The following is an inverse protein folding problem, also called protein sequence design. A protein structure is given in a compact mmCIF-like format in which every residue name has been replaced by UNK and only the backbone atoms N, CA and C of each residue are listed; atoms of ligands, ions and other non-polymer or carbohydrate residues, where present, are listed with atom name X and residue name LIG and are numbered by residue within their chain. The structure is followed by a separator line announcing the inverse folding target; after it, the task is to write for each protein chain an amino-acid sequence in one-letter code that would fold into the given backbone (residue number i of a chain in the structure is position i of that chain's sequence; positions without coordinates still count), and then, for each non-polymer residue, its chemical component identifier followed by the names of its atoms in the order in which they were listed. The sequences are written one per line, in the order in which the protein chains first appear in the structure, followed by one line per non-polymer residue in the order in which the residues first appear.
data_IF_111199721115
#
_entry.id   IF_111199721115
#
_cell.length_a   1.000
_cell.length_b   1.000
_cell.length_c   1.000
_cell.angle_alpha   90.00
_cell.angle_beta   90.00
_cell.angle_gamma   90.00
#
_symmetry.space_group_name_H-M   'P 1'
#
loop_
_entity.id
_entity.type
_entity.pdbx_description
1 polymer ?
#
# COMPACT_ATOMS: atom_id res chain seq x y z
N UNK A 1 67.73 22.56 45.34
CA UNK A 1 66.54 23.82 44.94
C UNK A 1 65.44 23.43 44.98
N UNK A 2 64.12 23.78 45.05
CA UNK A 2 63.62 24.76 46.28
C UNK A 2 61.84 24.57 46.28
N UNK A 3 61.53 25.58 47.28
CA UNK A 3 61.61 25.73 48.73
C UNK A 3 60.18 25.28 49.48
N UNK A 4 60.13 25.50 50.65
CA UNK A 4 58.97 25.37 51.49
C UNK A 4 57.74 26.63 50.78
N UNK A 5 56.40 26.50 51.32
CA UNK A 5 55.82 26.19 52.56
C UNK A 5 54.23 25.94 52.07
N UNK A 6 53.29 26.05 53.78
CA UNK A 6 52.00 25.47 53.33
C UNK A 6 51.67 27.14 54.25
N UNK A 7 49.88 26.73 54.62
CA UNK A 7 49.02 27.64 54.98
C UNK A 7 49.02 28.92 54.77
N UNK A 8 47.47 29.95 54.92
CA UNK A 8 46.23 29.50 55.46
C UNK A 8 45.00 29.77 55.01
N UNK A 9 43.86 29.40 54.88
CA UNK A 9 42.41 29.63 55.49
C UNK A 9 42.06 31.26 55.51
N UNK A 10 40.56 32.12 55.13
CA UNK A 10 39.33 31.20 55.66
C UNK A 10 38.87 31.99 54.67
N UNK A 11 36.81 30.87 54.47
CA UNK A 11 36.02 32.19 53.81
C UNK A 11 34.96 31.33 53.07
N UNK A 12 33.77 31.41 53.74
CA UNK A 12 32.98 30.79 53.24
C UNK A 12 31.79 31.42 54.03
N UNK A 13 30.47 32.01 53.13
CA UNK A 13 29.63 31.43 52.06
C UNK A 13 29.18 32.74 51.55
N UNK A 14 28.46 32.92 50.21
CA UNK A 14 27.13 33.53 49.97
C UNK A 14 26.63 33.08 48.61
N UNK A 15 25.32 32.80 48.73
CA UNK A 15 24.75 32.51 47.09
C UNK A 15 24.11 34.17 46.62
N UNK A 16 24.41 33.87 45.62
CA UNK A 16 24.22 35.02 44.42
C UNK A 16 23.30 34.46 43.65
N UNK A 17 21.86 35.21 43.71
CA UNK A 17 20.79 34.89 42.60
C UNK A 17 21.08 35.63 41.63
N UNK A 18 19.94 35.83 41.13
CA UNK A 18 19.48 37.00 39.92
C UNK A 18 20.33 37.26 38.53
N UNK A 19 20.01 37.58 37.21
CA UNK A 19 18.77 38.13 37.34
C UNK A 19 17.52 36.92 36.68
N UNK A 20 16.20 37.15 36.85
CA UNK A 20 15.64 36.57 35.58
C UNK A 20 15.40 37.71 33.74
N UNK A 21 15.69 37.07 32.95
CA UNK A 21 15.45 38.01 31.86
C UNK A 21 14.48 37.45 31.22
N UNK A 22 13.54 38.35 31.17
CA UNK A 22 12.16 37.90 31.04
C UNK A 22 12.16 38.23 29.22
N UNK A 23 10.95 37.76 28.58
CA UNK A 23 10.48 38.27 26.94
C UNK A 23 11.20 38.08 25.72
N UNK A 24 11.28 36.82 25.34
CA UNK A 24 10.68 37.05 24.01
C UNK A 24 9.50 36.62 23.30
N UNK A 25 8.54 36.62 24.11
CA UNK A 25 6.82 36.14 23.42
C UNK A 25 7.34 36.34 21.71
N UNK A 26 7.84 34.99 21.26
CA UNK A 26 8.26 35.12 19.87
C UNK A 26 6.80 34.44 19.02
N UNK A 27 6.10 35.74 17.95
CA UNK A 27 4.64 35.56 17.27
C UNK A 27 4.79 33.73 17.46
N UNK A 28 3.58 33.30 17.27
CA UNK A 28 3.03 32.50 16.00
C UNK A 28 3.10 33.08 14.59
N UNK A 29 4.10 32.37 13.64
CA UNK A 29 3.33 31.78 12.67
C UNK A 29 2.51 30.54 12.19
N UNK A 30 1.34 30.89 12.23
CA UNK A 30 0.77 29.18 11.81
C UNK A 30 0.86 29.36 10.56
N UNK A 31 2.36 28.43 10.26
CA UNK A 31 2.70 28.57 8.90
C UNK A 31 3.78 27.79 9.63
N UNK A 32 3.62 26.35 9.55
CA UNK A 32 4.33 25.16 9.38
C UNK A 32 4.81 25.21 8.27
N UNK A 33 6.03 25.13 7.88
CA UNK A 33 6.64 24.93 6.48
C UNK A 33 6.34 23.61 5.84
N UNK A 34 5.62 23.52 4.37
CA UNK A 34 4.89 22.10 4.45
C UNK A 34 6.16 21.30 4.11
N UNK A 35 5.74 19.93 4.67
CA UNK A 35 6.78 18.54 4.45
C UNK A 35 6.41 18.16 3.24
N UNK A 36 7.76 18.49 2.57
CA UNK A 36 7.25 17.46 1.11
C UNK A 36 7.77 16.58 1.07
N UNK A 37 6.15 16.14 0.43
CA UNK A 37 6.74 14.03 0.05
C UNK A 37 7.54 14.00 -1.40
N UNK A 38 7.80 12.89 -1.40
CA UNK A 38 8.44 12.57 -2.57
C UNK A 38 7.69 11.75 -3.25
N UNK A 39 8.14 11.70 -4.95
CA UNK A 39 7.12 10.79 -5.96
C UNK A 39 6.63 10.04 -5.45
N UNK A 40 5.79 9.43 -4.98
CA UNK A 40 5.34 8.08 -4.38
C UNK A 40 3.85 8.54 -4.04
N UNK A 41 3.06 7.22 -3.47
CA UNK A 41 1.98 7.51 -2.54
C UNK A 41 2.27 6.96 -1.07
N UNK A 42 1.94 8.08 0.30
CA UNK A 42 2.22 8.05 1.39
C UNK A 42 0.62 7.33 2.61
N UNK A 43 1.20 6.75 3.20
CA UNK A 43 0.50 6.53 4.53
C UNK A 43 0.63 7.24 5.76
N UNK A 44 -0.09 8.73 6.09
CA UNK A 44 0.56 9.67 6.56
C UNK A 44 -0.21 9.34 8.28
N UNK A 45 0.26 8.94 9.27
CA UNK A 45 -0.51 9.03 10.23
C UNK A 45 0.33 9.92 11.96
N UNK A 46 -0.16 10.42 12.24
CA UNK A 46 0.26 11.51 13.03
C UNK A 46 -0.76 12.08 14.15
N UNK A 47 -0.19 12.93 15.05
CA UNK A 47 -1.38 13.72 16.24
C UNK A 47 -1.24 14.86 16.14
N UNK A 48 -2.58 15.52 15.69
CA UNK A 48 -2.64 17.15 16.03
C UNK A 48 -2.48 17.30 17.10
N UNK A 49 -1.92 17.84 17.80
CA UNK A 49 -1.11 18.43 19.29
C UNK A 49 -2.78 19.53 19.71
N UNK A 50 -3.25 20.16 19.38
CA UNK A 50 -4.04 21.40 20.15
C UNK A 50 -5.42 21.47 18.95
N UNK A 51 -6.25 22.14 19.25
CA UNK A 51 -7.13 23.08 18.05
C UNK A 51 -6.68 23.68 16.90
N UNK A 52 -5.57 24.68 17.78
CA UNK A 52 -5.00 25.71 16.77
C UNK A 52 -3.55 24.99 15.98
N UNK A 53 -3.47 23.94 15.89
CA UNK A 53 -1.84 23.09 15.31
C UNK A 53 -2.55 22.64 13.87
N UNK A 54 -1.91 22.83 12.62
CA UNK A 54 -1.70 22.70 11.37
C UNK A 54 -0.55 21.99 11.07
N UNK A 55 -1.10 20.78 9.86
CA UNK A 55 0.24 20.45 9.67
C UNK A 55 -0.22 20.16 7.78
N UNK A 56 1.21 20.39 7.39
CA UNK A 56 0.73 20.89 5.73
C UNK A 56 1.73 19.90 4.97
N UNK A 57 1.25 19.80 3.98
CA UNK A 57 1.91 18.52 3.66
C UNK A 57 1.96 19.21 1.87
N UNK A 58 3.33 18.67 1.02
CA UNK A 58 3.33 19.41 -0.73
C UNK A 58 3.59 17.91 -1.25
N UNK A 59 3.04 17.70 -2.54
CA UNK A 59 3.29 17.05 -3.34
C UNK A 59 3.12 17.63 -4.64
N UNK A 60 4.65 16.82 -5.67
CA UNK A 60 4.32 17.64 -7.00
C UNK A 60 4.13 16.25 -7.76
N UNK A 61 2.93 16.62 -8.39
CA UNK A 61 2.73 15.76 -9.85
C UNK A 61 3.77 15.91 -10.88
N UNK A 62 4.82 15.43 -10.60
CA UNK A 62 6.03 15.48 -11.75
C UNK A 62 5.53 15.56 -13.23
N UNK A 63 4.95 14.69 -13.00
CA UNK A 63 4.62 14.11 -14.76
C UNK A 63 3.15 14.56 -15.09
N UNK A 64 2.41 15.40 -14.04
CA UNK A 64 0.97 15.44 -14.53
C UNK A 64 -0.16 14.49 -14.16
N UNK A 65 0.46 13.40 -12.99
CA UNK A 65 -0.16 12.18 -12.75
C UNK A 65 -1.11 12.75 -11.93
N UNK A 66 -2.55 11.91 -12.02
CA UNK A 66 -3.69 12.36 -11.03
C UNK A 66 -2.86 12.31 -9.61
N UNK A 67 -3.92 12.68 -8.55
CA UNK A 67 -3.10 12.75 -7.31
C UNK A 67 -4.37 11.92 -6.60
N UNK A 68 -3.97 11.43 -5.30
CA UNK A 68 -5.14 10.81 -4.54
C UNK A 68 -5.27 11.68 -2.84
N UNK A 69 -6.28 11.99 -2.18
CA UNK A 69 -6.34 11.87 -1.33
C UNK A 69 -7.45 11.03 -0.57
N UNK A 70 -7.02 10.21 0.46
CA UNK A 70 -8.11 9.50 1.19
C UNK A 70 -8.03 9.80 2.78
N UNK A 71 -8.90 9.69 3.15
CA UNK A 71 -8.73 10.00 4.63
C UNK A 71 -9.48 9.26 5.68
N UNK A 72 -8.85 8.24 5.87
CA UNK A 72 -9.53 6.61 6.38
C UNK A 72 -10.11 6.50 7.46
N UNK A 73 -9.83 7.70 8.60
CA UNK A 73 -10.77 7.92 10.04
C UNK A 73 -11.78 7.78 10.42
N UNK A 74 -12.03 7.46 11.30
CA UNK A 74 -13.53 7.34 11.97
C UNK A 74 -13.98 9.05 12.34
N UNK A 75 -12.77 9.78 13.14
CA UNK A 75 -12.71 11.13 13.01
C UNK A 75 -12.63 12.02 12.49
N UNK A 76 -13.07 11.82 11.34
CA UNK A 76 -12.45 12.63 10.47
C UNK A 76 -13.89 13.69 9.81
N UNK A 77 -13.68 14.64 10.06
CA UNK A 77 -15.14 15.83 10.17
C UNK A 77 -15.76 16.11 10.89
N UNK A 78 -15.20 15.68 12.25
CA UNK A 78 -15.74 15.47 13.98
C UNK A 78 -14.95 15.97 14.84
N UNK A 79 -13.25 15.55 14.53
CA UNK A 79 -12.50 16.48 15.28
C UNK A 79 -11.46 17.43 14.23
N UNK A 80 -11.19 16.99 13.07
CA UNK A 80 -10.10 17.09 12.20
C UNK A 80 -11.10 17.29 10.40
N UNK A 81 -10.29 18.00 10.07
CA UNK A 81 -10.81 18.13 8.53
C UNK A 81 -9.37 18.39 7.28
N UNK A 82 -9.70 17.88 6.72
CA UNK A 82 -8.77 18.33 5.50
C UNK A 82 -9.14 19.23 4.37
N UNK A 83 -8.10 20.65 4.43
CA UNK A 83 -8.03 21.43 3.07
C UNK A 83 -7.07 21.12 2.04
N UNK A 84 -7.22 20.95 0.89
CA UNK A 84 -6.10 21.33 -0.33
C UNK A 84 -6.57 22.70 -1.16
N UNK A 85 -5.63 22.64 -2.03
CA UNK A 85 -5.09 23.55 -2.57
C UNK A 85 -4.35 22.73 -4.31
N UNK A 86 -4.46 23.38 -5.25
CA UNK A 86 -3.88 23.09 -6.31
C UNK A 86 -2.81 24.37 -7.30
N UNK A 87 -1.17 24.18 -7.45
CA UNK A 87 -0.85 25.62 -7.76
C UNK A 87 -0.91 26.78 -7.25
N UNK A 88 -0.87 27.01 -5.76
CA UNK A 88 -1.46 28.34 -4.96
C UNK A 88 -2.76 29.06 -5.14
N UNK A 89 -4.03 28.14 -5.43
CA UNK A 89 -4.82 28.62 -5.72
C UNK A 89 -6.00 28.35 -4.48
N UNK A 90 -7.01 29.09 -4.56
CA UNK A 90 -7.98 28.92 -3.19
C UNK A 90 -7.95 27.60 -2.17
N UNK A 91 -8.16 27.49 -0.87
CA UNK A 91 -7.78 26.02 -0.31
C UNK A 91 -9.51 25.31 -0.12
N UNK A 92 -9.72 24.37 -0.92
CA UNK A 92 -10.65 23.96 -0.76
C UNK A 92 -11.17 22.69 0.46
N UNK A 93 -12.32 22.73 0.96
CA UNK A 93 -12.11 21.80 1.69
C UNK A 93 -12.93 20.45 1.07
N UNK A 94 -11.52 19.31 1.80
CA UNK A 94 -12.16 17.87 1.46
C UNK A 94 -13.97 17.60 2.12
N UNK A 95 -14.69 16.82 1.08
CA UNK A 95 -16.38 17.34 1.83
C UNK A 95 -16.38 16.17 2.65
N UNK A 96 -16.27 14.50 2.31
CA UNK A 96 -15.90 13.56 2.60
C UNK A 96 -14.23 12.40 3.11
N UNK A 97 -14.54 11.49 3.80
CA UNK A 97 -14.05 10.65 4.29
C UNK A 97 -13.25 9.79 3.11
N UNK A 98 -14.05 9.52 2.47
CA UNK A 98 -13.55 8.85 1.09
C UNK A 98 -12.66 8.96 -0.13
N UNK A 99 -11.95 8.00 -1.06
CA UNK A 99 -11.43 8.34 -1.83
C UNK A 99 -11.28 9.57 -2.43
N UNK A 100 -10.32 10.77 -2.80
CA UNK A 100 -10.87 12.31 -4.01
C UNK A 100 -9.42 11.66 -4.89
N UNK A 101 -10.10 12.31 -5.78
CA UNK A 101 -8.73 12.07 -7.05
C UNK A 101 -8.82 13.72 -7.75
N UNK A 102 -8.16 14.10 -7.88
CA UNK A 102 -7.28 15.49 -8.48
C UNK A 102 -6.64 14.99 -9.51
N UNK A 103 -7.54 15.64 -10.74
CA UNK A 103 -7.09 15.40 -12.27
C UNK A 103 -6.94 16.25 -13.01
N UNK A 104 -6.45 16.32 -14.22
CA UNK A 104 -5.87 17.87 -14.90
C UNK A 104 -5.02 18.65 -14.83
N UNK A 105 -4.44 18.12 -13.48
CA UNK A 105 -2.74 18.50 -13.20
C UNK A 105 -1.62 18.34 -14.31
N UNK A 106 -0.76 19.71 -14.58
CA UNK A 106 0.69 19.95 -15.56
C UNK A 106 1.59 19.16 -14.94
N UNK A 107 2.57 18.95 -15.48
CA UNK A 107 3.56 18.18 -15.08
C UNK A 107 4.46 19.58 -14.71
N UNK A 108 4.98 19.13 -12.82
CA UNK A 108 5.12 20.01 -11.80
C UNK A 108 3.85 20.94 -11.34
N UNK A 109 2.68 20.32 -11.18
CA UNK A 109 1.91 21.31 -10.36
C UNK A 109 1.83 20.91 -9.06
N UNK A 110 1.96 21.93 -8.25
CA UNK A 110 1.96 21.21 -6.73
C UNK A 110 0.48 21.09 -6.06
N UNK A 111 -0.02 19.89 -5.62
CA UNK A 111 -0.95 20.10 -4.78
C UNK A 111 -0.23 19.67 -3.37
N UNK A 112 -0.87 20.61 -2.63
CA UNK A 112 -0.59 21.01 -1.15
C UNK A 112 -2.14 20.65 -0.30
N UNK A 113 -1.78 19.88 0.59
CA UNK A 113 -2.77 19.58 2.06
C UNK A 113 -2.69 20.47 3.07
N UNK A 114 -3.94 20.34 3.74
CA UNK A 114 -3.52 20.96 5.37
C UNK A 114 -4.42 20.31 6.14
N UNK A 115 -3.86 19.66 7.33
CA UNK A 115 -4.88 18.92 8.52
C UNK A 115 -4.79 20.16 9.22
N UNK A 116 -6.02 20.10 9.82
CA UNK A 116 -6.62 21.14 10.78
C UNK A 116 -7.73 20.62 11.20
N UNK A 117 -8.33 21.28 12.94
CA UNK A 117 -9.06 21.38 13.40
C UNK A 117 -10.66 21.74 13.06
N UNK A 118 -11.94 20.45 13.18
CA UNK A 118 -13.26 20.98 12.93
C UNK A 118 -13.45 22.42 13.87
N UNK A 119 -14.36 23.33 12.98
CA UNK A 119 -14.74 24.40 13.72
C UNK A 119 -15.68 24.14 15.12
N UNK A 120 -15.23 24.49 16.44
CA UNK A 120 -15.59 24.00 17.49
C UNK A 120 -15.40 22.80 17.92
N UNK A 121 -14.69 21.96 17.52
CA UNK A 121 -14.34 20.74 18.03
C UNK A 121 -13.04 21.29 19.11
N UNK A 122 -13.34 20.48 20.37
CA UNK A 122 -12.34 20.04 21.38
C UNK A 122 -11.53 18.98 21.87
N UNK A 123 -10.58 19.38 21.61
CA UNK A 123 -9.48 17.94 21.75
C UNK A 123 -8.24 18.30 22.44
N UNK A 124 -7.22 17.90 23.70
CA UNK A 124 -6.08 18.05 23.77
C UNK A 124 -5.24 18.18 22.71
N UNK A 125 -5.65 16.57 22.24
CA UNK A 125 -4.78 16.04 21.18
C UNK A 125 -5.80 15.38 20.29
N UNK A 126 -5.69 15.04 18.97
CA UNK A 126 -6.54 14.02 18.12
C UNK A 126 -5.27 13.04 17.13
N UNK A 127 -5.24 11.90 17.25
CA UNK A 127 -4.89 10.89 16.26
C UNK A 127 -5.77 11.62 14.55
N UNK A 128 -4.32 11.43 13.63
CA UNK A 128 -5.61 11.69 12.33
C UNK A 128 -4.40 10.77 11.17
N UNK A 129 -4.84 10.23 10.40
CA UNK A 129 -4.46 9.22 8.99
C UNK A 129 -5.21 9.60 7.85
N UNK A 130 -3.89 9.95 7.15
CA UNK A 130 -4.12 10.77 5.09
C UNK A 130 -3.45 9.77 4.45
N UNK A 131 -4.11 9.08 3.24
CA UNK A 131 -3.40 8.79 2.17
C UNK A 131 -3.48 9.77 1.44
N UNK A 132 -1.70 9.86 1.06
CA UNK A 132 -1.81 11.37 -0.38
C UNK A 132 -0.40 10.90 -1.15
N UNK A 133 -1.01 11.42 -2.48
CA UNK A 133 0.23 11.31 -3.15
C UNK A 133 0.04 10.93 -5.00
N UNK A 134 0.54 10.34 -5.47
CA UNK A 134 0.04 9.37 -6.87
C UNK A 134 -0.86 8.70 -6.72
N UNK A 135 -1.85 8.73 -7.75
CA UNK A 135 -2.91 8.04 -7.29
C UNK A 135 -2.66 6.41 -8.32
N UNK A 136 -2.91 5.58 -7.88
CA UNK A 136 -2.85 4.33 -8.00
C UNK A 136 -3.87 3.49 -8.72
N UNK A 137 -2.84 2.77 -9.74
CA UNK A 137 -3.37 2.18 -10.83
C UNK A 137 -2.67 0.71 -10.49
N UNK A 138 -3.50 -0.20 -10.36
CA UNK A 138 -3.23 -1.64 -10.15
C UNK A 138 -3.32 -2.66 -10.72
N UNK A 139 -2.28 -3.86 -11.26
CA UNK A 139 -2.53 -4.80 -11.41
C UNK A 139 -1.65 -6.42 -10.97
N UNK A 140 -2.27 -7.05 -11.57
CA UNK A 140 -1.84 -8.24 -10.89
C UNK A 140 -1.95 -9.81 -11.85
N UNK A 141 -0.63 -10.68 -11.65
CA UNK A 141 -1.04 -11.84 -12.17
C UNK A 141 -0.67 -13.10 -11.07
N UNK A 142 -0.94 -14.08 -10.91
CA UNK A 142 -0.61 -15.11 -10.10
C UNK A 142 0.09 -16.58 -11.07
N UNK A 143 1.36 -16.36 -11.23
CA UNK A 143 1.84 -17.53 -11.65
C UNK A 143 1.79 -18.62 -11.92
N UNK A 144 1.83 -19.63 -13.16
CA UNK A 144 1.94 -21.00 -12.51
C UNK A 144 2.81 -21.89 -11.79
N UNK A 145 2.43 -22.70 -10.25
CA UNK A 145 3.37 -23.43 -10.24
C UNK A 145 4.36 -24.19 -10.75
N UNK A 146 5.70 -23.99 -10.91
CA UNK A 146 6.62 -24.99 -12.04
C UNK A 146 6.82 -26.00 -11.80
N UNK A 147 7.23 -26.89 -12.38
CA UNK A 147 7.64 -28.45 -12.26
C UNK A 147 6.46 -29.28 -12.72
N UNK A 148 5.49 -29.37 -13.26
CA UNK A 148 4.18 -29.66 -13.75
C UNK A 148 4.05 -29.54 -15.22
N UNK A 149 2.98 -30.26 -16.07
CA UNK A 149 2.35 -29.88 -17.20
C UNK A 149 0.86 -29.81 -17.39
N UNK A 150 0.92 -28.55 -17.34
CA UNK A 150 -0.39 -27.51 -17.48
C UNK A 150 -1.57 -28.26 -18.39
N UNK A 151 -2.84 -28.39 -17.76
CA UNK A 151 -4.00 -28.93 -18.35
C UNK A 151 -3.74 -27.68 -19.61
N UNK A 152 -4.23 -28.52 -21.05
CA UNK A 152 -4.53 -27.48 -22.01
C UNK A 152 -5.87 -26.99 -21.62
N UNK A 153 -6.16 -25.82 -22.30
CA UNK A 153 -7.39 -24.79 -22.97
C UNK A 153 -8.60 -25.87 -23.54
N UNK A 154 -9.93 -25.43 -22.81
CA UNK A 154 -10.68 -26.17 -23.33
C UNK A 154 -10.79 -28.20 -22.04
N UNK A 155 -9.78 -28.60 -22.09
CA UNK A 155 -10.12 -29.64 -20.93
C UNK A 155 -10.49 -29.33 -19.88
N UNK A 156 -11.47 -28.66 -19.66
CA UNK A 156 -11.26 -28.18 -17.89
C UNK A 156 -12.78 -27.07 -18.39
N UNK A 157 -13.51 -27.28 -17.16
CA UNK A 157 -14.71 -25.95 -16.59
C UNK A 157 -14.68 -25.68 -15.49
N UNK A 158 -14.12 -24.28 -15.74
CA UNK A 158 -14.59 -23.49 -16.81
C UNK A 158 -13.17 -23.82 -17.69
N UNK A 159 -13.46 -23.79 -19.25
CA UNK A 159 -12.49 -23.83 -20.15
C UNK A 159 -11.38 -23.34 -20.03
N UNK A 160 -11.13 -21.92 -19.68
CA UNK A 160 -9.54 -21.28 -19.24
C UNK A 160 -9.89 -21.39 -17.75
N UNK A 161 -7.87 -21.76 -17.36
CA UNK A 161 -7.85 -21.60 -16.06
C UNK A 161 -6.36 -20.44 -16.28
N UNK A 162 -6.67 -19.37 -15.81
CA UNK A 162 -5.86 -18.67 -15.65
C UNK A 162 -3.99 -18.89 -15.32
N UNK A 163 -4.55 -19.50 -13.79
CA UNK A 163 -3.17 -20.07 -13.15
C UNK A 163 -3.73 -21.51 -12.86
N UNK A 164 -2.45 -22.75 -12.75
CA UNK A 164 -2.94 -23.76 -12.42
C UNK A 164 -1.65 -23.97 -11.03
N UNK A 165 -2.17 -24.83 -9.74
CA UNK A 165 -1.17 -24.71 -8.82
C UNK A 165 -1.28 -26.36 -7.99
N UNK A 166 -0.56 -27.21 -7.49
CA UNK A 166 -0.40 -28.18 -6.79
C UNK A 166 -0.80 -27.66 -5.67
N UNK A 167 0.31 -26.43 -4.99
CA UNK A 167 0.20 -26.34 -3.09
C UNK A 167 0.75 -25.09 -3.36
N UNK A 168 1.64 -23.58 -4.16
CA UNK A 168 1.59 -22.80 -4.14
C UNK A 168 1.55 -21.90 -5.43
N UNK A 169 1.71 -20.79 -5.67
CA UNK A 169 1.94 -19.90 -6.84
C UNK A 169 2.63 -18.73 -6.25
N UNK A 170 3.59 -17.72 -7.59
CA UNK A 170 3.80 -16.68 -7.14
C UNK A 170 2.79 -15.47 -7.23
N UNK A 171 2.50 -14.79 -6.50
CA UNK A 171 1.57 -13.62 -7.03
C UNK A 171 2.67 -12.34 -7.48
N UNK A 172 2.30 -11.89 -8.52
CA UNK A 172 2.90 -10.89 -8.76
C UNK A 172 1.75 -9.64 -8.75
N UNK A 173 2.14 -8.46 -8.09
CA UNK A 173 1.55 -7.00 -8.13
C UNK A 173 2.11 -6.10 -8.40
N UNK A 174 1.58 -5.17 -9.92
CA UNK A 174 1.98 -4.11 -10.41
C UNK A 174 1.20 -2.84 -9.72
N UNK A 175 1.87 -2.02 -9.86
CA UNK A 175 1.13 -0.36 -9.29
C UNK A 175 2.28 0.62 -10.14
N UNK A 176 0.88 1.40 -10.55
CA UNK A 176 1.35 2.40 -11.48
C UNK A 176 0.60 3.83 -11.25
N UNK A 177 1.47 5.09 -11.65
CA UNK A 177 0.39 5.68 -11.38
C UNK A 177 -0.63 6.13 -12.55
N UNK A 178 -1.42 7.68 -12.75
CA UNK A 178 -2.44 7.59 -13.42
C UNK A 178 -1.43 7.85 -15.14
N UNK A 179 0.04 8.05 -15.08
CA UNK A 179 0.82 7.76 -16.60
C UNK A 179 1.60 6.80 -16.90
N UNK A 180 0.74 5.54 -16.20
CA UNK A 180 2.04 4.34 -16.49
C UNK A 180 3.70 4.18 -15.87
N UNK A 181 3.90 5.24 -14.94
CA UNK A 181 5.18 4.81 -14.33
C UNK A 181 5.02 4.15 -13.14
N UNK A 182 6.08 3.72 -12.65
CA UNK A 182 5.64 2.59 -11.18
C UNK A 182 5.91 3.37 -10.14
N UNK A 183 5.14 3.11 -9.28
CA UNK A 183 4.12 3.52 -7.81
C UNK A 183 4.79 2.88 -6.61
N UNK A 184 5.54 3.59 -5.62
CA UNK A 184 6.29 2.80 -4.91
C UNK A 184 4.81 3.22 -3.58
N UNK A 185 4.55 2.34 -2.44
CA UNK A 185 3.82 2.78 -1.38
C UNK A 185 2.00 2.05 -1.43
N UNK A 186 2.22 1.76 -2.76
CA UNK A 186 0.48 1.40 -3.26
C UNK A 186 0.35 -0.19 -2.42
N UNK A 187 -0.83 -0.58 -1.89
CA UNK A 187 -1.08 -1.15 -0.92
C UNK A 187 -2.69 -1.95 -1.63
N UNK A 188 -2.59 -3.37 -1.42
CA UNK A 188 -3.72 -3.89 -1.49
C UNK A 188 -4.21 -5.75 -0.87
N UNK A 189 -5.02 -5.94 -1.32
CA UNK A 189 -5.67 -6.67 -0.66
C UNK A 189 -5.75 -8.57 -1.88
N UNK A 190 -5.11 -9.46 -0.99
CA UNK A 190 -5.61 -10.52 -2.04
C UNK A 190 -7.11 -11.86 -1.63
N UNK A 191 -7.54 -11.76 -2.22
CA UNK A 191 -9.04 -12.28 -2.27
C UNK A 191 -9.03 -14.26 -3.25
N UNK A 192 -9.35 -15.19 -2.49
CA UNK A 192 -9.00 -16.49 -3.10
C UNK A 192 -10.13 -17.03 -2.48
N UNK A 193 -11.29 -17.48 -3.81
CA UNK A 193 -12.44 -18.38 -3.20
C UNK A 193 -12.16 -19.88 -2.26
N UNK A 194 -11.80 -19.76 -2.13
CA UNK A 194 -11.28 -20.96 -1.00
C UNK A 194 -11.88 -20.53 0.50
N UNK A 195 -12.49 -21.35 1.06
CA UNK A 195 -13.12 -21.29 2.73
C UNK A 195 -11.84 -21.41 3.14
N UNK A 196 -11.31 -19.76 4.04
CA UNK A 196 -10.70 -19.75 5.53
C UNK A 196 -9.16 -19.23 4.35
N UNK A 197 -9.31 -18.54 3.39
CA UNK A 197 -8.07 -17.41 3.14
C UNK A 197 -8.26 -16.82 4.02
N UNK A 198 -7.11 -16.73 5.12
CA UNK A 198 -6.79 -15.46 5.79
C UNK A 198 -5.36 -14.98 5.33
N UNK A 199 -5.28 -14.60 4.27
CA UNK A 199 -4.20 -14.01 3.78
C UNK A 199 -4.13 -12.37 4.24
N UNK A 200 -3.60 -12.47 5.88
CA UNK A 200 -3.36 -11.52 6.60
C UNK A 200 -2.39 -10.45 6.53
N UNK A 201 -1.97 -9.77 5.19
CA UNK A 201 -1.05 -9.47 5.07
C UNK A 201 -1.40 -8.30 4.58
N UNK A 202 -0.72 -7.02 4.75
CA UNK A 202 -0.58 -5.86 4.11
C UNK A 202 0.48 -5.40 3.18
N UNK A 203 0.14 -5.70 2.18
CA UNK A 203 1.59 -5.79 1.18
C UNK A 203 1.83 -4.24 0.39
N UNK A 204 2.88 -3.78 0.21
CA UNK A 204 3.46 -2.34 -0.32
C UNK A 204 4.30 -2.55 -0.94
N UNK A 205 3.89 -1.97 -2.58
CA UNK A 205 5.00 -1.99 -3.50
C UNK A 205 6.33 -1.02 -3.39
N UNK A 206 7.53 -1.99 -3.84
CA UNK A 206 8.43 -1.40 -3.64
C UNK A 206 8.82 0.13 -4.94
N UNK A 207 9.89 0.39 -4.98
CA UNK A 207 10.68 1.45 -5.83
C UNK A 207 10.61 0.98 -6.92
N UNK A 208 10.08 0.12 -7.61
CA UNK A 208 9.93 -0.75 -8.85
C UNK A 208 8.51 -0.71 -9.32
N UNK A 209 7.62 -0.25 -7.84
CA UNK A 209 6.24 -0.59 -7.87
C UNK A 209 5.74 -2.09 -7.93
N UNK A 210 6.13 -2.77 -7.60
CA UNK A 210 6.12 -3.81 -7.27
C UNK A 210 6.24 -5.03 -6.16
N UNK A 211 5.37 -6.05 -5.74
CA UNK A 211 5.18 -6.61 -5.21
C UNK A 211 5.32 -7.82 -5.65
N UNK A 212 5.91 -8.89 -5.10
CA UNK A 212 5.91 -10.57 -5.22
C UNK A 212 5.68 -11.01 -3.79
N UNK A 213 4.56 -12.06 -4.13
CA UNK A 213 4.33 -13.01 -3.05
C UNK A 213 4.07 -13.91 -3.14
N UNK A 214 4.69 -15.42 -2.04
CA UNK A 214 4.36 -16.54 -2.41
C UNK A 214 3.18 -16.81 -1.58
N UNK A 215 1.98 -17.14 -2.42
CA UNK A 215 0.62 -17.71 -1.78
C UNK A 215 0.92 -19.22 -1.90
N UNK A 216 0.76 -19.98 -0.49
CA UNK A 216 0.14 -21.44 0.02
C UNK A 216 -1.00 -22.02 -0.26
N UNK A 217 -1.42 -23.03 -0.58
CA UNK A 217 -2.71 -23.66 -0.91
C UNK A 217 -2.51 -24.98 -0.01
N UNK A 218 -3.83 -24.94 0.67
CA UNK A 218 -3.85 -26.35 1.32
C UNK A 218 -4.24 -27.13 -0.03
N UNK A 219 -3.48 -28.71 -0.24
CA UNK A 219 -3.80 -29.80 -1.32
C UNK A 219 -5.10 -29.93 -0.94
N UNK A 220 -6.07 -30.08 -1.75
CA UNK A 220 -7.48 -30.77 -2.64
C UNK A 220 -7.50 -32.25 -2.43
N UNK A 221 -8.26 -32.89 -1.61
CA UNK A 221 -8.77 -34.23 -2.19
C UNK A 221 -9.96 -34.29 -2.83
N UNK A 222 -10.03 -35.18 -3.89
CA UNK A 222 -11.02 -35.82 -4.95
C UNK A 222 -10.93 -34.32 -6.40
N UNK A 223 -12.21 -33.76 -6.65
CA UNK A 223 -11.86 -32.37 -7.56
C UNK A 223 -12.59 -33.12 -8.94
N UNK A 224 -12.82 -32.52 -10.01
CA UNK A 224 -13.46 -32.78 -11.00
C UNK A 224 -12.38 -33.27 -11.89
N UNK A 225 -12.60 -34.90 -12.68
CA UNK A 225 -11.49 -34.75 -13.72
C UNK A 225 -12.21 -33.88 -15.21
N UNK A 226 -10.60 -33.79 -15.40
CA UNK A 226 -9.97 -33.07 -16.78
C UNK A 226 -10.35 -33.89 -17.67
N UNK A 227 -10.32 -33.53 -19.04
CA UNK A 227 -10.21 -34.62 -20.32
C UNK A 227 -8.12 -34.94 -20.17
N UNK A 228 -8.73 -36.07 -20.51
CA UNK A 228 -6.76 -36.41 -20.71
C UNK A 228 -6.28 -35.82 -22.02
N UNK A 229 -5.33 -35.38 -21.22
CA UNK A 229 -4.11 -34.80 -22.67
C UNK A 229 -3.08 -35.51 -22.94
N UNK A 230 -2.83 -35.11 -24.10
CA UNK A 230 -0.70 -35.69 -24.25
C UNK A 230 -0.06 -34.81 -24.48
N UNK A 231 1.15 -34.74 -24.07
CA UNK A 231 2.18 -34.39 -24.55
C UNK A 231 3.17 -35.18 -25.00
N UNK A 232 3.93 -34.72 -25.74
CA UNK A 232 5.28 -34.80 -26.43
C UNK A 232 6.54 -34.69 -25.85
N UNK A 233 7.40 -35.15 -25.44
CA UNK A 233 8.54 -35.60 -24.68
C UNK A 233 9.20 -35.91 -25.57
N UNK A 234 10.80 -35.29 -25.50
CA UNK A 234 11.91 -35.84 -26.27
C UNK A 234 11.75 -37.18 -26.61
N UNK A 235 11.68 -38.57 -24.86
CA UNK A 235 11.77 -39.12 -24.80
C UNK A 235 10.10 -40.30 -25.41
N UNK A 236 9.25 -39.56 -25.69
CA UNK A 236 7.89 -40.52 -26.27
C UNK A 236 7.22 -39.60 -25.97
N UNK A 237 5.47 -40.10 -26.26
CA UNK A 237 4.59 -39.66 -25.96
C UNK A 237 3.74 -39.79 -24.58
N UNK A 238 3.38 -38.81 -23.81
CA UNK A 238 3.07 -39.02 -22.60
C UNK A 238 1.39 -38.34 -22.10
N UNK A 239 0.71 -40.13 -22.08
CA UNK A 239 -0.99 -39.25 -21.72
C UNK A 239 -1.35 -39.19 -20.32
N UNK A 240 -1.74 -37.71 -20.03
CA UNK A 240 -1.61 -37.52 -18.45
C UNK A 240 -3.63 -37.32 -17.90
N UNK A 241 -3.49 -37.70 -16.91
CA UNK A 241 -4.93 -37.70 -16.50
C UNK A 241 -5.03 -36.73 -15.36
N UNK A 242 -6.07 -36.07 -14.32
CA UNK A 242 -5.87 -34.84 -13.65
C UNK A 242 -7.22 -34.72 -12.58
N UNK A 243 -7.35 -34.58 -11.49
CA UNK A 243 -7.93 -34.05 -10.98
C UNK A 243 -7.95 -32.44 -10.77
N UNK A 244 -8.65 -31.61 -10.37
CA UNK A 244 -8.44 -30.32 -10.26
C UNK A 244 -9.83 -29.86 -9.81
N UNK A 245 -9.63 -28.97 -8.68
CA UNK A 245 -10.85 -27.87 -7.89
C UNK A 245 -10.92 -26.62 -8.91
N UNK A 246 -12.05 -26.17 -9.51
CA UNK A 246 -11.86 -24.65 -10.14
C UNK A 246 -11.76 -23.92 -9.09
N UNK A 247 -11.00 -22.94 -8.73
CA UNK A 247 -11.18 -21.71 -7.88
C UNK A 247 -11.42 -20.44 -8.43
N UNK A 248 -11.77 -19.44 -7.92
CA UNK A 248 -11.58 -17.92 -8.35
C UNK A 248 -10.51 -16.87 -7.61
N UNK A 249 -9.59 -16.51 -8.06
CA UNK A 249 -8.99 -15.68 -7.24
C UNK A 249 -9.40 -13.70 -7.92
N UNK A 250 -9.06 -12.75 -7.59
CA UNK A 250 -8.55 -11.15 -7.45
C UNK A 250 -8.08 -10.36 -6.18
N UNK A 251 -7.64 -9.71 -7.18
CA UNK A 251 -7.29 -8.56 -6.10
C UNK A 251 -7.70 -6.88 -5.87
N UNK A 252 -7.48 -6.83 -4.63
CA UNK A 252 -8.21 -5.09 -4.34
C UNK A 252 -7.32 -4.35 -4.24
N UNK A 253 -7.32 -2.68 -4.97
CA UNK A 253 -6.49 -1.75 -4.39
C UNK A 253 -6.95 -1.45 -3.20
N UNK A 254 -6.18 -1.27 -2.09
CA UNK A 254 -7.28 -0.94 -0.99
C UNK A 254 -6.75 0.75 -0.72
N UNK A 255 -6.07 1.42 -1.15
CA UNK A 255 -6.31 2.69 -1.00
C UNK A 255 -6.76 4.03 -1.97
N UNK A 256 -7.44 3.11 -3.16
CA UNK A 256 -8.16 4.16 -3.99
C UNK A 256 -9.48 3.70 -3.56
N UNK A 257 -9.94 2.78 -2.79
CA UNK A 257 -11.30 2.93 -2.39
C UNK A 257 -12.40 2.39 -3.59
N UNK A 258 -13.48 3.42 -3.58
CA UNK A 258 -14.56 3.59 -4.78
C UNK A 258 -13.97 3.75 -5.81
N UNK A 259 -12.93 4.54 -6.19
CA UNK A 259 -12.05 4.94 -7.03
C UNK A 259 -10.92 3.95 -7.69
N UNK A 260 -11.11 2.76 -7.11
CA UNK A 260 -10.07 2.02 -8.16
C UNK A 260 -10.41 1.15 -8.91
N UNK A 261 -9.82 0.41 -9.38
CA UNK A 261 -9.69 0.05 -10.96
C UNK A 261 -10.88 -1.49 -10.38
N UNK A 262 -11.46 -1.88 -11.43
CA UNK A 262 -12.50 -2.69 -10.88
C UNK A 262 -11.61 -3.94 -11.18
N UNK A 263 -11.77 -5.08 -10.05
CA UNK A 263 -10.73 -6.51 -10.09
C UNK A 263 -11.27 -7.21 -11.49
N UNK A 264 -10.50 -7.54 -11.92
CA UNK A 264 -10.99 -9.42 -13.10
C UNK A 264 -10.90 -10.04 -12.03
N UNK A 265 -11.91 -10.94 -12.28
CA UNK A 265 -12.01 -12.36 -11.30
C UNK A 265 -11.37 -13.69 -12.25
N UNK A 266 -10.57 -13.87 -11.81
CA UNK A 266 -9.59 -15.14 -12.21
C UNK A 266 -9.95 -16.44 -11.96
N UNK A 267 -9.43 -17.20 -12.64
CA UNK A 267 -10.08 -18.97 -12.75
C UNK A 267 -8.42 -19.53 -11.89
N UNK A 268 -8.52 -20.35 -11.00
CA UNK A 268 -7.24 -20.86 -10.52
C UNK A 268 -7.88 -22.62 -10.85
N UNK A 269 -7.08 -23.27 -11.24
CA UNK A 269 -7.07 -24.73 -11.05
C UNK A 269 -5.89 -25.16 -10.03
N UNK A 270 -6.83 -25.59 -9.14
CA UNK A 270 -6.00 -26.26 -7.89
C UNK A 270 -6.01 -27.68 -8.08
N UNK A 271 -4.58 -28.41 -8.54
CA UNK A 271 -4.56 -29.56 -8.99
C UNK A 271 -4.65 -30.53 -7.87
N UNK A 272 -5.21 -31.42 -7.59
CA UNK A 272 -5.73 -32.41 -6.73
C UNK A 272 -4.58 -33.50 -6.68
N UNK A 273 -4.94 -34.09 -7.47
CA UNK A 273 -3.59 -35.72 -8.65
C UNK A 273 -3.58 -35.53 -9.72
N UNK A 274 -3.09 -35.83 -10.32
CA UNK A 274 -2.48 -36.14 -11.65
C UNK A 274 -1.68 -37.51 -11.13
N UNK A 275 -1.93 -38.17 -13.14
CA UNK A 275 -1.47 -39.42 -13.12
C UNK A 275 -1.07 -39.79 -14.39
N UNK A 276 -0.24 -40.23 -15.06
CA UNK A 276 0.17 -40.96 -16.15
C UNK A 276 -0.29 -42.25 -16.40
N UNK A 277 -1.42 -41.98 -17.74
CA UNK A 277 -2.47 -43.12 -17.93
C UNK A 277 -1.84 -43.70 -19.10
N UNK A 278 -0.81 -43.78 -19.75
CA UNK A 278 -0.49 -44.20 -20.68
C UNK A 278 0.97 -43.49 -21.00
N UNK A 279 1.99 -44.09 -21.81
CA UNK A 279 3.33 -44.06 -21.82
C UNK A 279 3.88 -44.85 -23.39
N UNK A 280 4.19 -44.24 -24.33
CA UNK A 280 4.74 -44.88 -25.91
C UNK A 280 5.97 -44.01 -25.82
N UNK A 281 7.08 -44.82 -26.24
CA UNK A 281 8.00 -44.07 -26.95
C UNK A 281 7.86 -43.66 -28.41
N UNK A 282 8.47 -42.77 -28.62
CA UNK A 282 8.66 -42.64 -30.19
C UNK A 282 9.45 -43.54 -31.41
#
# INVERSE_FOLDING_TARGET
MSYHAMAQVEGAPVVSQQPMLQEQAVQNPSHSNPVVLSDKIHQISHILENTSAVHQYNFTATRGQNVLITTPDSDYDQKWRLEYQVDGGEWQPKRHSSAQRIEGLNPGSQVNIRIIATDGARFDTTDYSVVFGSFPHMRYDLHHEEGFRLIPYGFTKPAFLATQALTEAMLEVTFTDSKAFPLEGGVFDFELSIKHHQANGQYTSDSSGKIMQRVTFKRCEGGLLADNFTHLSENGRETWSTRYEPKKYWANNRLAEQLADKPHVYNLGLICNRWLINWSRN
#
